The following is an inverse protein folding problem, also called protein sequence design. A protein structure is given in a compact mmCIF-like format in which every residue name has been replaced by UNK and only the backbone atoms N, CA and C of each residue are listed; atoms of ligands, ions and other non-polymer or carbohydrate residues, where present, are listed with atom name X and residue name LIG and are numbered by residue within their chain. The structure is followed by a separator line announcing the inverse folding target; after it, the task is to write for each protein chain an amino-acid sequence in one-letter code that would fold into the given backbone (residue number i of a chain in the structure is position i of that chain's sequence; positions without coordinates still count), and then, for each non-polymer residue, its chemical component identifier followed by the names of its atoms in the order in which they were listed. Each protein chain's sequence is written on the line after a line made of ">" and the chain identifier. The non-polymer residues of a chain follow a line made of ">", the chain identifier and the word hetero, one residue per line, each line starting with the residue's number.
data_IF_935283479693
#
_entry.id   IF_935283479693
#
_cell.length_a   1.000
_cell.length_b   1.000
_cell.length_c   1.000
_cell.angle_alpha   90.00
_cell.angle_beta   90.00
_cell.angle_gamma   90.00
#
_symmetry.space_group_name_H-M   'P 1'
#
loop_
_entity.id
_entity.type
_entity.pdbx_description
1 polymer ?
#
# COMPACT_ATOMS: atom_id res chain seq x y z
N UNK A 1 -13.57 7.65 19.16
CA UNK A 1 -11.86 6.79 19.33
C UNK A 1 -12.18 5.83 18.20
N UNK A 2 -11.33 5.60 17.37
CA UNK A 2 -11.52 4.27 16.60
C UNK A 2 -10.24 3.46 16.94
N UNK A 3 -10.14 2.44 17.66
CA UNK A 3 -9.30 1.70 18.32
C UNK A 3 -8.10 0.56 17.33
N UNK A 4 -7.68 1.14 16.37
CA UNK A 4 -6.76 0.43 15.23
C UNK A 4 -6.57 -0.96 15.91
N UNK A 5 -7.17 -1.70 14.91
CA UNK A 5 -6.10 -3.32 15.02
C UNK A 5 -4.38 -3.60 15.16
N UNK A 6 -3.78 -3.77 16.11
CA UNK A 6 -2.79 -4.13 16.22
C UNK A 6 -2.33 -5.66 15.66
N UNK A 7 -1.69 -5.49 14.07
CA UNK A 7 -0.95 -6.87 13.56
C UNK A 7 -0.58 -7.19 13.54
N UNK A 8 0.21 -8.36 14.09
CA UNK A 8 1.68 -8.80 14.36
C UNK A 8 1.98 -8.31 12.72
N UNK A 9 3.56 -8.18 12.30
CA UNK A 9 4.17 -8.26 11.39
C UNK A 9 4.26 -9.03 10.23
N UNK A 10 3.13 -10.01 9.94
CA UNK A 10 2.59 -10.92 9.01
C UNK A 10 2.94 -10.30 7.51
N UNK A 11 4.26 -10.74 7.10
CA UNK A 11 4.71 -10.31 5.72
C UNK A 11 3.47 -10.57 4.60
N UNK A 12 3.06 -11.51 4.69
CA UNK A 12 2.32 -11.80 3.76
C UNK A 12 0.72 -11.34 3.42
N UNK A 13 0.12 -11.67 4.58
CA UNK A 13 -1.10 -10.61 4.94
C UNK A 13 -1.27 -9.14 4.56
N UNK A 14 -0.19 -8.41 5.53
CA UNK A 14 0.10 -6.91 5.05
C UNK A 14 0.15 -6.80 3.53
N UNK A 15 1.13 -7.38 2.90
CA UNK A 15 1.34 -7.26 1.10
C UNK A 15 0.10 -7.92 0.46
N UNK A 16 -0.48 -8.76 0.76
CA UNK A 16 -1.65 -8.86 0.30
C UNK A 16 -2.93 -7.86 0.61
N UNK A 17 -3.13 -7.53 1.68
CA UNK A 17 -3.88 -6.10 2.28
C UNK A 17 -3.58 -4.99 1.51
N UNK A 18 -2.36 -4.61 1.92
CA UNK A 18 -1.55 -3.01 0.91
C UNK A 18 -2.17 -3.44 -1.00
N UNK A 19 -1.37 -4.76 -0.85
CA UNK A 19 -2.20 -4.63 -2.75
C UNK A 19 -3.51 -4.42 -2.95
N UNK A 20 -4.33 -5.29 -2.12
CA UNK A 20 -6.04 -4.89 -2.48
C UNK A 20 -6.00 -3.18 -1.77
N UNK A 21 -6.00 -2.90 -0.86
CA UNK A 21 -6.01 -1.21 -0.95
C UNK A 21 -5.49 -0.03 -2.09
N UNK A 22 -4.39 -0.59 -2.44
CA UNK A 22 -3.30 -0.05 -3.51
C UNK A 22 -4.37 -0.33 -4.84
N UNK A 23 -5.07 -1.12 -5.36
CA UNK A 23 -5.98 -0.95 -6.35
C UNK A 23 -7.14 -0.76 -6.16
N UNK A 24 -7.65 -0.75 -4.87
CA UNK A 24 -9.38 -0.59 -4.49
C UNK A 24 -8.96 1.40 -4.37
N UNK A 25 -8.14 1.64 -4.10
CA UNK A 25 -7.65 3.37 -4.11
C UNK A 25 -7.14 3.98 -5.30
N UNK A 26 -7.45 3.20 -6.27
CA UNK A 26 -7.01 3.98 -7.83
C UNK A 26 -5.60 3.86 -8.09
N UNK A 27 -4.77 2.27 -7.55
CA UNK A 27 -3.46 2.94 -7.44
C UNK A 27 -2.85 3.95 -6.81
N UNK A 28 -2.94 4.75 -5.81
CA UNK A 28 -2.34 5.46 -5.23
C UNK A 28 -0.95 5.21 -4.47
N UNK A 29 -0.24 6.60 -3.89
CA UNK A 29 0.91 6.20 -3.70
C UNK A 29 1.22 5.90 -2.64
N UNK A 30 2.13 5.37 -1.85
CA UNK A 30 2.49 4.96 -0.98
C UNK A 30 2.28 5.41 0.52
N UNK A 31 2.51 6.96 0.53
CA UNK A 31 1.79 7.55 1.71
C UNK A 31 0.18 7.69 2.10
N UNK A 32 -0.68 7.64 0.77
CA UNK A 32 -2.08 7.28 1.19
C UNK A 32 -2.71 6.57 1.74
N UNK A 33 -1.83 5.49 0.78
CA UNK A 33 -1.45 3.85 0.99
C UNK A 33 -1.96 3.58 2.45
N UNK A 34 -1.04 4.12 3.30
CA UNK A 34 -0.70 4.00 4.61
C UNK A 34 -1.64 4.55 5.11
N UNK A 35 -1.88 5.71 4.99
CA UNK A 35 -3.21 6.42 5.62
C UNK A 35 -4.15 6.21 5.51
N UNK A 36 -4.27 4.78 4.56
CA UNK A 36 -5.83 4.36 4.22
C UNK A 36 -5.48 2.96 5.28
N UNK A 37 -4.72 2.36 5.26
CA UNK A 37 -4.54 1.34 6.40
C UNK A 37 -4.72 1.79 7.75
N UNK A 38 -3.99 2.51 8.10
CA UNK A 38 -4.20 3.16 9.52
C UNK A 38 -5.41 3.39 9.59
N UNK A 39 -6.73 3.32 9.36
CA UNK A 39 -8.06 3.61 9.51
C UNK A 39 -8.23 2.35 10.11
N UNK A 40 -7.73 0.81 10.07
CA UNK A 40 -8.25 -0.04 10.40
C UNK A 40 -7.24 -1.01 11.76
N UNK A 41 -6.02 -0.46 10.55
CA UNK A 41 -4.88 -1.35 11.53
C UNK A 41 -3.22 -0.46 11.40
N UNK A 42 -3.07 -0.96 12.52
CA UNK A 42 -1.70 -0.46 13.02
C UNK A 42 -0.70 -1.49 13.29
N UNK A 43 -0.22 -1.43 11.85
CA UNK A 43 1.48 -1.86 11.80
C UNK A 43 2.42 -1.56 11.48
N UNK A 44 3.40 -2.38 12.11
CA UNK A 44 5.12 -1.75 12.51
C UNK A 44 5.83 -1.66 11.51
N UNK A 45 6.49 -0.74 10.96
CA UNK A 45 7.21 -1.52 9.48
C UNK A 45 6.84 -0.91 8.10
N UNK A 46 5.60 -0.79 8.20
CA UNK A 46 4.73 -0.91 7.20
C UNK A 46 4.90 -0.12 5.94
N UNK A 47 5.66 1.05 5.92
CA UNK A 47 6.18 1.89 5.21
C UNK A 47 7.15 1.56 4.29
N UNK A 48 7.95 0.75 4.13
CA UNK A 48 8.61 -0.29 3.39
C UNK A 48 8.19 -0.91 2.67
N UNK A 49 6.81 -1.31 3.24
CA UNK A 49 6.00 -2.80 2.23
C UNK A 49 5.26 -1.78 1.41
N UNK A 50 4.91 -0.82 1.47
CA UNK A 50 4.02 0.23 0.97
C UNK A 50 4.66 0.91 -0.11
N UNK A 51 5.98 1.27 0.10
CA UNK A 51 6.90 1.46 -0.84
C UNK A 51 7.15 0.79 -1.95
N UNK A 52 7.29 -0.90 -1.58
CA UNK A 52 7.60 -1.57 -2.33
C UNK A 52 6.08 -2.53 -3.13
N UNK A 53 4.90 -2.37 -2.70
CA UNK A 53 4.09 -2.54 -3.70
C UNK A 53 3.60 -1.66 -4.72
N UNK A 54 3.78 -0.24 -4.05
CA UNK A 54 3.51 0.69 -5.19
C UNK A 54 4.61 0.68 -6.58
N UNK A 55 5.64 0.55 -5.92
CA UNK A 55 6.74 0.28 -6.90
C UNK A 55 7.27 -0.56 -8.34
N UNK A 56 5.97 -1.89 -7.27
CA UNK A 56 6.04 -3.00 -7.64
C UNK A 56 5.41 -3.06 -9.12
N UNK A 57 4.16 -2.45 -8.55
CA UNK A 57 3.26 -2.21 -9.23
C UNK A 57 2.89 -2.32 -11.28
N UNK A 58 2.62 -3.33 -12.13
CA UNK A 58 2.60 -3.20 -13.16
C UNK A 58 1.59 -2.10 -13.70
N UNK A 59 0.55 -1.55 -13.39
CA UNK A 59 0.13 -0.76 -13.91
C UNK A 59 0.38 0.64 -13.59
N UNK A 60 1.15 0.93 -12.01
CA UNK A 60 1.92 2.23 -11.86
C UNK A 60 2.44 1.95 -12.70
N UNK A 61 3.86 1.23 -12.91
CA UNK A 61 4.64 1.29 -14.03
C UNK A 61 4.50 1.95 -15.14
N UNK A 62 3.33 1.14 -15.90
CA UNK A 62 2.72 1.71 -17.25
C UNK A 62 2.32 2.86 -17.20
N UNK A 63 1.53 3.81 -15.94
CA UNK A 63 0.68 4.58 -16.11
C UNK A 63 1.84 5.92 -15.78
N UNK A 64 3.05 5.45 -15.29
CA UNK A 64 3.96 6.48 -15.18
C UNK A 64 5.18 5.85 -16.26
N UNK A 65 5.16 5.33 -17.71
CA UNK A 65 6.10 5.47 -18.43
C UNK A 65 5.90 7.12 -19.58
N UNK A 66 6.87 7.42 -19.02
CA UNK A 66 6.62 8.86 -20.17
C UNK A 66 6.31 8.16 -21.50
N UNK A 67 5.59 9.26 -22.12
CA UNK A 67 5.41 8.92 -24.00
C UNK A 67 6.73 8.68 -24.89
N UNK A 68 7.05 7.75 -25.44
CA UNK A 68 8.50 7.76 -26.42
C UNK A 68 7.51 8.91 -27.17
N UNK A 69 8.44 9.90 -27.43
CA UNK A 69 7.99 11.12 -28.33
C UNK A 69 6.99 11.72 -28.53
#
# INVERSE_FOLDING_TARGET
>A
MQNPIILPKEHQMVDLLLKHLHAKQAHCGFKSLIYELRKCFWIVGVRKMAKQVTSKCVTCKKLRRKPMG
#
